data_IF_877481372415
#
_entry.id   IF_877481372415
#
_cell.length_a   1.000
_cell.length_b   1.000
_cell.length_c   1.000
_cell.angle_alpha   90.00
_cell.angle_beta   90.00
_cell.angle_gamma   90.00
#
_symmetry.space_group_name_H-M   'P 1'
#
loop_
_entity.id
_entity.type
_entity.pdbx_description
1 polymer ?
#
# COMPACT_ATOMS: atom_id res chain seq x y z
N UNK A 1 1.02 -3.91 -25.98
CA UNK A 1 0.05 -3.88 -27.21
C UNK A 1 1.30 -4.75 -27.87
N UNK A 2 0.80 -5.50 -28.68
CA UNK A 2 1.34 -7.08 -29.59
C UNK A 2 0.61 -7.21 -30.68
N UNK A 3 0.97 -6.91 -31.40
CA UNK A 3 0.27 -7.47 -33.34
C UNK A 3 0.83 -8.29 -33.68
N UNK A 4 0.32 -9.63 -34.07
CA UNK A 4 0.11 -10.37 -34.99
C UNK A 4 0.00 -10.92 -35.97
N UNK A 5 0.81 -11.02 -37.27
CA UNK A 5 0.88 -11.68 -38.44
C UNK A 5 1.06 -12.71 -39.05
N UNK A 6 0.74 -13.48 -40.14
CA UNK A 6 0.66 -14.79 -40.32
C UNK A 6 2.00 -14.85 -41.27
N UNK A 7 2.08 -14.10 -42.15
CA UNK A 7 3.22 -14.61 -43.20
C UNK A 7 3.99 -12.87 -43.80
N UNK A 8 2.98 -12.08 -43.54
CA UNK A 8 3.74 -10.80 -43.63
C UNK A 8 2.92 -9.86 -42.50
N UNK A 9 3.15 -9.03 -42.42
CA UNK A 9 3.03 -7.90 -41.79
C UNK A 9 3.30 -6.46 -42.70
N UNK A 10 2.19 -5.29 -42.82
CA UNK A 10 2.89 -4.10 -43.78
C UNK A 10 1.60 -3.22 -43.15
N UNK A 11 2.53 -2.12 -42.86
CA UNK A 11 2.24 -0.70 -42.60
C UNK A 11 2.55 0.06 -43.32
N UNK A 12 1.56 1.39 -43.80
CA UNK A 12 1.65 2.02 -45.30
C UNK A 12 1.00 3.43 -44.76
N UNK A 13 1.47 4.80 -44.95
CA UNK A 13 1.09 5.86 -44.32
C UNK A 13 1.99 6.82 -45.35
N UNK A 14 1.64 7.90 -45.75
CA UNK A 14 2.39 9.04 -45.84
C UNK A 14 3.17 8.78 -47.32
N UNK A 15 2.79 7.62 -47.61
CA UNK A 15 3.64 7.13 -49.21
C UNK A 15 5.11 6.10 -48.96
N UNK A 16 4.87 6.28 -47.38
CA UNK A 16 5.88 5.19 -46.95
C UNK A 16 5.29 3.81 -46.31
N UNK A 17 6.31 2.79 -46.48
CA UNK A 17 5.52 1.44 -45.91
C UNK A 17 6.78 0.40 -44.91
N UNK A 18 6.54 -0.17 -44.26
CA UNK A 18 7.11 -0.90 -43.84
C UNK A 18 6.65 -2.49 -43.91
N UNK A 19 7.61 -3.50 -44.13
CA UNK A 19 7.06 -4.81 -44.35
C UNK A 19 7.63 -5.33 -43.72
N UNK A 20 7.07 -6.40 -43.11
CA UNK A 20 7.50 -7.91 -41.59
C UNK A 20 7.22 -9.04 -42.58
N UNK A 21 7.94 -10.27 -42.97
CA UNK A 21 8.03 -11.34 -43.32
C UNK A 21 9.14 -12.60 -42.94
N UNK A 22 9.23 -13.78 -43.28
CA UNK A 22 9.64 -14.40 -43.24
C UNK A 22 11.70 -14.05 -44.01
N UNK A 23 11.82 -13.18 -44.38
CA UNK A 23 12.96 -12.53 -44.81
C UNK A 23 13.32 -11.59 -44.15
N UNK A 24 12.97 -11.17 -43.01
CA UNK A 24 13.06 -10.27 -42.12
C UNK A 24 12.25 -8.43 -42.32
N UNK A 25 13.07 -7.53 -41.90
CA UNK A 25 12.03 -6.16 -42.13
C UNK A 25 12.48 -5.16 -42.83
N UNK A 26 12.02 -4.97 -44.57
CA UNK A 26 11.96 -3.67 -45.23
C UNK A 26 11.20 -2.55 -44.69
N UNK A 27 11.80 -1.51 -45.22
CA UNK A 27 11.48 -0.43 -44.98
C UNK A 27 11.63 0.86 -45.96
N UNK A 28 10.85 1.57 -46.94
CA UNK A 28 10.69 2.25 -47.59
C UNK A 28 9.78 3.26 -47.56
N UNK A 29 10.35 4.67 -47.67
CA UNK A 29 10.18 5.91 -47.42
C UNK A 29 10.91 7.24 -47.87
N UNK A 30 10.70 8.36 -47.95
CA UNK A 30 11.72 9.66 -48.21
C UNK A 30 12.29 10.03 -47.10
N UNK A 31 11.89 9.63 -45.73
CA UNK A 31 13.05 9.48 -44.96
C UNK A 31 12.92 8.92 -43.63
N UNK A 32 13.88 7.67 -43.33
CA UNK A 32 13.60 6.68 -42.08
C UNK A 32 14.80 7.20 -41.41
N UNK A 33 14.01 6.98 -40.08
CA UNK A 33 14.75 7.44 -38.52
C UNK A 33 15.12 5.92 -38.25
N UNK A 34 16.20 5.43 -37.91
CA UNK A 34 17.03 4.45 -37.52
C UNK A 34 17.32 4.93 -36.17
N UNK A 35 16.56 4.59 -35.22
CA UNK A 35 17.20 4.58 -33.77
C UNK A 35 16.89 6.42 -33.38
N UNK A 36 16.29 6.95 -33.85
CA UNK A 36 16.66 8.69 -33.91
C UNK A 36 14.66 8.95 -33.19
N UNK A 37 14.56 8.56 -32.38
CA UNK A 37 13.41 9.02 -31.33
C UNK A 37 13.74 8.41 -29.86
N UNK A 38 12.77 8.71 -28.97
CA UNK A 38 12.66 8.37 -27.92
C UNK A 38 13.52 8.54 -26.73
N UNK A 39 13.30 9.88 -25.61
CA UNK A 39 14.20 9.20 -24.47
C UNK A 39 13.05 8.89 -23.76
N UNK A 40 13.16 8.17 -22.57
CA UNK A 40 12.77 7.90 -21.61
C UNK A 40 11.69 8.99 -21.14
N UNK A 41 10.66 9.17 -20.78
CA UNK A 41 10.16 10.91 -20.07
C UNK A 41 10.30 10.39 -18.70
N UNK A 42 10.93 12.09 -18.34
CA UNK A 42 10.91 11.91 -16.70
C UNK A 42 9.83 12.43 -15.99
N UNK A 43 9.30 10.69 -15.36
CA UNK A 43 8.28 10.67 -14.48
C UNK A 43 8.36 11.64 -12.91
N UNK A 44 7.53 12.49 -12.46
CA UNK A 44 7.86 12.62 -11.35
C UNK A 44 7.70 11.28 -10.72
N UNK A 45 9.11 11.49 -9.31
CA UNK A 45 8.93 10.77 -8.51
C UNK A 45 7.58 10.77 -7.16
N UNK A 46 6.96 9.68 -7.04
CA UNK A 46 6.00 9.56 -6.12
C UNK A 46 6.49 10.21 -4.27
N UNK A 47 5.74 10.68 -3.90
CA UNK A 47 5.19 11.98 -2.69
C UNK A 47 4.01 10.96 -1.65
N UNK A 48 4.33 9.66 -1.25
CA UNK A 48 3.34 9.22 -0.42
C UNK A 48 3.45 10.12 1.25
N UNK A 49 2.17 10.14 1.93
CA UNK A 49 2.02 10.43 2.81
C UNK A 49 2.86 9.50 3.95
N UNK A 50 3.74 10.07 4.94
CA UNK A 50 4.21 8.89 5.97
C UNK A 50 3.37 8.09 6.73
N UNK A 51 3.08 7.19 7.41
CA UNK A 51 2.42 6.72 8.69
C UNK A 51 2.68 7.30 9.54
N UNK A 52 1.54 8.04 10.45
CA UNK A 52 2.02 8.60 12.24
C UNK A 52 2.78 7.72 12.73
N UNK A 53 3.09 8.39 13.98
CA UNK A 53 4.14 7.99 14.93
C UNK A 53 2.83 6.82 15.83
N UNK A 54 3.26 5.71 16.45
CA UNK A 54 1.85 5.12 16.85
C UNK A 54 2.18 5.62 18.15
N UNK A 55 0.50 5.31 18.90
CA UNK A 55 0.59 5.79 19.84
C UNK A 55 0.58 4.95 21.18
N UNK A 56 1.62 4.99 22.22
CA UNK A 56 1.83 4.11 23.17
C UNK A 56 0.62 3.61 23.78
N UNK A 57 0.60 2.04 24.01
CA UNK A 57 -0.69 1.56 24.30
C UNK A 57 -1.05 1.51 25.81
N UNK A 58 0.38 1.75 26.78
CA UNK A 58 0.10 1.96 28.42
C UNK A 58 -0.35 3.44 28.50
N UNK A 59 -0.99 4.55 27.71
CA UNK A 59 -1.39 5.32 28.43
C UNK A 59 -2.42 5.52 28.25
N UNK A 60 -3.51 3.99 28.16
CA UNK A 60 -4.87 4.17 28.43
C UNK A 60 -5.21 3.94 29.33
N UNK A 61 -6.89 4.52 30.13
CA UNK A 61 -6.68 4.10 31.43
C UNK A 61 -7.77 2.92 31.46
N UNK A 62 -7.42 2.24 32.94
CA UNK A 62 -8.39 0.80 33.09
C UNK A 62 -9.64 1.44 33.17
N UNK A 63 -10.66 0.36 32.55
CA UNK A 63 -12.09 0.80 32.15
C UNK A 63 -12.61 0.26 33.46
N UNK A 64 -13.76 0.65 33.67
CA UNK A 64 -14.61 0.38 34.69
C UNK A 64 -14.65 -1.04 35.47
N UNK A 65 -15.23 -0.90 36.96
CA UNK A 65 -15.49 -2.02 37.45
C UNK A 65 -16.85 -2.52 36.76
N UNK A 66 -16.60 -3.93 35.86
CA UNK A 66 -18.10 -4.09 35.88
C UNK A 66 -19.36 -4.64 36.96
N UNK A 67 -20.76 -4.14 36.97
CA UNK A 67 -21.40 -4.42 38.04
C UNK A 67 -21.06 -5.66 38.76
N UNK A 68 -21.33 -6.67 37.38
CA UNK A 68 -21.40 -8.50 37.64
C UNK A 68 -20.06 -9.00 38.65
N UNK A 69 -19.11 -8.38 38.41
CA UNK A 69 -17.53 -8.59 39.00
C UNK A 69 -17.93 -7.59 40.33
N UNK A 70 -18.45 -6.87 41.09
CA UNK A 70 -18.83 -6.43 42.23
C UNK A 70 -19.55 -7.13 42.82
N UNK A 71 -20.80 -7.28 42.35
CA UNK A 71 -21.96 -8.38 42.80
C UNK A 71 -21.24 -9.49 42.99
N UNK A 72 -20.21 -10.30 42.25
CA UNK A 72 -19.90 -11.60 42.87
C UNK A 72 -18.81 -11.60 44.01
N UNK A 73 -18.01 -10.48 44.26
CA UNK A 73 -17.46 -10.55 44.75
C UNK A 73 -17.71 -10.09 46.16
N UNK A 74 -18.99 -9.21 46.76
CA UNK A 74 -20.18 -9.01 47.70
C UNK A 74 -20.92 -10.74 48.08
N UNK A 75 -20.98 -11.41 46.87
CA UNK A 75 -21.04 -12.82 47.28
C UNK A 75 -20.41 -13.68 47.80
N UNK A 76 -19.25 -13.69 47.91
CA UNK A 76 -17.98 -14.24 48.05
C UNK A 76 -17.81 -13.79 49.42
N UNK A 77 -18.17 -12.68 49.96
CA UNK A 77 -17.56 -12.29 50.90
C UNK A 77 -16.59 -11.61 50.87
N UNK A 78 -16.12 -10.75 50.38
CA UNK A 78 -14.86 -10.37 49.88
C UNK A 78 -14.96 -8.85 49.14
N UNK A 79 -15.81 -8.02 49.92
CA UNK A 79 -16.29 -7.27 49.28
C UNK A 79 -14.91 -6.31 48.65
N UNK A 80 -15.30 -6.14 47.26
CA UNK A 80 -13.78 -5.13 46.72
C UNK A 80 -14.60 -3.75 46.39
N UNK A 81 -13.06 -3.24 47.26
CA UNK A 81 -13.94 -1.59 47.82
C UNK A 81 -12.70 -1.04 46.03
N UNK A 82 -13.23 -0.23 45.67
CA UNK A 82 -12.11 0.39 44.30
C UNK A 82 -11.60 1.92 44.87
N UNK A 83 -11.54 1.93 46.45
CA UNK A 83 -11.12 2.95 46.58
C UNK A 83 -9.65 2.22 47.39
N UNK A 84 -9.80 1.33 48.07
CA UNK A 84 -9.10 0.90 48.82
C UNK A 84 -8.21 -0.36 47.92
N UNK A 85 -8.48 -0.70 46.59
CA UNK A 85 -8.42 -1.32 45.80
C UNK A 85 -6.72 -0.20 44.97
N UNK A 86 -7.48 0.57 44.85
CA UNK A 86 -6.90 1.78 44.13
C UNK A 86 -5.57 2.31 45.32
N UNK A 87 -5.76 2.70 46.18
CA UNK A 87 -4.97 2.87 47.77
C UNK A 87 -3.83 1.71 47.47
N UNK A 88 -4.43 0.48 47.24
CA UNK A 88 -3.67 -0.33 47.70
C UNK A 88 -2.37 -0.79 46.02
N UNK A 89 -3.06 -0.76 45.06
CA UNK A 89 -2.29 -0.26 43.97
C UNK A 89 -1.14 0.96 44.13
N UNK A 90 -1.58 2.09 44.61
CA UNK A 90 -0.53 3.45 45.06
C UNK A 90 0.27 2.87 46.18
N UNK A 91 -0.14 2.24 46.92
CA UNK A 91 1.01 1.70 48.05
C UNK A 91 2.12 0.43 47.97
N UNK A 92 1.52 -0.19 46.57
CA UNK A 92 2.25 -1.26 46.18
C UNK A 92 3.62 -0.82 45.23
N UNK A 93 3.80 0.43 45.10
CA UNK A 93 4.44 1.26 44.04
C UNK A 93 5.79 2.29 44.59
N UNK A 94 6.07 1.62 46.01
CA UNK A 94 7.21 1.90 47.04
C UNK A 94 8.00 0.73 46.94
#
# INVERSE_FOLDING_TARGET
MVLEAGSELTLKGGGSFIKLDGGGATLVGPVIKVNSGGAAGNGSGAAPILPGAAKPADADKAGELLVPAQKQALLQKKPLCAICEAAKARAGNV
#
